data_IF_286389609989
#
_entry.id   IF_286389609989
#
_cell.length_a   1.000
_cell.length_b   1.000
_cell.length_c   1.000
_cell.angle_alpha   90.00
_cell.angle_beta   90.00
_cell.angle_gamma   90.00
#
_symmetry.space_group_name_H-M   'P 1'
#
loop_
_entity.id
_entity.type
_entity.pdbx_description
1 polymer ?
#
# COMPACT_ATOMS: atom_id res chain seq x y z
N UNK A 1 17.59 3.39 37.35
CA UNK A 1 17.12 4.17 35.64
C UNK A 1 15.56 5.03 36.36
N UNK A 2 15.54 6.35 35.90
CA UNK A 2 14.56 7.36 35.97
C UNK A 2 14.12 6.54 34.78
N UNK A 3 12.58 6.31 35.86
CA UNK A 3 11.22 5.46 35.10
C UNK A 3 10.53 6.84 34.40
N UNK A 4 9.55 6.85 33.74
CA UNK A 4 8.53 7.72 33.34
C UNK A 4 7.69 7.37 34.40
N UNK A 5 6.86 8.56 34.69
CA UNK A 5 5.52 7.69 35.23
C UNK A 5 4.17 7.81 33.94
N UNK A 6 2.94 7.27 34.71
CA UNK A 6 1.68 6.21 33.84
C UNK A 6 1.64 7.30 33.02
N UNK A 7 1.34 8.84 33.43
CA UNK A 7 0.89 10.43 33.06
C UNK A 7 1.70 10.64 32.00
N UNK A 8 2.55 10.30 31.65
CA UNK A 8 3.90 10.71 30.71
C UNK A 8 3.66 9.44 29.81
N UNK A 9 3.46 8.32 30.02
CA UNK A 9 3.57 7.22 29.16
C UNK A 9 1.82 7.48 28.10
N UNK A 10 1.09 7.90 29.44
CA UNK A 10 -0.01 8.40 28.29
C UNK A 10 0.01 9.66 27.57
N UNK A 11 0.63 10.50 27.70
CA UNK A 11 1.24 11.71 27.06
C UNK A 11 1.48 11.22 25.94
N UNK A 12 2.59 10.81 25.79
CA UNK A 12 3.10 10.12 24.45
C UNK A 12 2.04 8.80 23.17
N UNK A 13 1.57 8.25 24.38
CA UNK A 13 -0.02 7.39 23.86
C UNK A 13 -0.95 8.49 22.86
N UNK A 14 -1.19 9.27 23.43
CA UNK A 14 -2.09 10.26 23.28
C UNK A 14 -1.87 10.89 21.87
N UNK A 15 -0.50 11.39 21.86
CA UNK A 15 0.65 12.22 21.04
C UNK A 15 0.36 11.57 20.15
N UNK A 16 0.60 10.00 19.85
CA UNK A 16 0.94 9.17 18.63
C UNK A 16 -0.68 9.21 18.13
N UNK A 17 -1.35 8.88 18.76
CA UNK A 17 -3.42 8.51 18.63
C UNK A 17 -3.24 10.18 17.85
N UNK A 18 -3.61 11.10 17.82
CA UNK A 18 -3.72 11.93 18.09
C UNK A 18 -3.23 12.51 16.73
N UNK A 19 -1.83 12.79 16.77
CA UNK A 19 -0.85 13.86 15.77
C UNK A 19 -0.20 12.54 14.35
N UNK A 20 -0.77 11.26 14.95
CA UNK A 20 0.26 10.32 13.73
C UNK A 20 -1.04 9.26 13.23
N UNK A 21 -2.56 9.55 14.02
CA UNK A 21 -3.56 8.59 13.64
C UNK A 21 -3.20 6.95 13.91
N UNK A 22 -2.37 6.49 14.75
CA UNK A 22 -1.80 5.00 15.00
C UNK A 22 -2.72 4.16 15.54
N UNK A 23 -3.72 4.14 14.52
CA UNK A 23 -4.93 3.34 15.90
C UNK A 23 -4.75 1.81 15.70
N UNK A 24 -3.76 1.12 15.69
CA UNK A 24 -3.46 0.05 15.91
C UNK A 24 -2.57 0.16 17.26
N UNK A 25 -2.97 -0.74 18.39
CA UNK A 25 -2.96 -0.70 19.88
C UNK A 25 -1.70 -1.04 20.01
N UNK A 26 -1.40 -2.70 19.67
CA UNK A 26 -0.63 -3.49 19.84
C UNK A 26 1.15 -2.95 19.18
N UNK A 27 0.48 -2.23 17.81
CA UNK A 27 2.05 -1.43 17.34
C UNK A 27 2.00 -0.28 18.06
N UNK A 28 1.56 0.65 18.38
CA UNK A 28 1.29 1.65 19.43
C UNK A 28 2.11 1.68 20.61
N UNK A 29 1.76 0.24 21.17
CA UNK A 29 1.96 0.18 22.33
C UNK A 29 3.95 -0.06 22.58
N UNK A 30 3.99 -1.28 21.57
CA UNK A 30 5.43 -1.20 20.80
C UNK A 30 5.92 -0.30 20.46
N UNK A 31 5.43 1.37 20.28
CA UNK A 31 6.05 2.31 20.02
C UNK A 31 6.40 3.36 20.80
N UNK A 32 5.09 3.53 21.24
CA UNK A 32 5.63 3.86 23.03
C UNK A 32 6.55 3.36 24.09
N UNK A 33 6.75 2.26 23.88
CA UNK A 33 7.60 1.14 24.92
C UNK A 33 9.00 1.62 24.32
N UNK A 34 9.71 1.59 23.02
CA UNK A 34 10.61 2.39 22.63
C UNK A 34 10.72 3.85 22.72
N UNK A 35 9.64 4.63 22.20
CA UNK A 35 10.07 5.96 22.79
C UNK A 35 10.29 6.12 24.45
N UNK A 36 9.49 5.89 25.56
CA UNK A 36 9.82 5.42 26.30
C UNK A 36 11.05 5.50 27.31
N UNK A 37 11.53 4.10 26.43
CA UNK A 37 13.31 3.44 26.50
C UNK A 37 13.97 4.91 26.39
N UNK A 38 13.52 5.05 24.74
CA UNK A 38 14.76 6.74 24.80
C UNK A 38 14.81 7.74 25.73
N UNK A 39 13.66 8.20 26.40
CA UNK A 39 13.33 9.24 26.86
C UNK A 39 13.54 8.92 28.43
N UNK A 40 14.14 7.76 29.07
CA UNK A 40 14.71 7.44 29.71
C UNK A 40 15.83 7.83 29.88
N UNK A 41 16.33 7.50 28.65
CA UNK A 41 17.99 7.19 28.63
C UNK A 41 18.53 8.82 28.89
N UNK A 42 17.54 9.92 27.98
CA UNK A 42 17.92 11.24 28.18
C UNK A 42 17.67 11.36 29.62
N UNK A 43 17.10 11.11 30.31
CA UNK A 43 16.25 11.34 31.66
C UNK A 43 17.73 11.28 32.45
N UNK A 44 18.34 10.00 32.64
CA UNK A 44 19.49 9.64 32.88
C UNK A 44 20.81 10.46 32.88
N UNK A 45 20.73 10.97 31.54
CA UNK A 45 22.04 11.63 31.11
C UNK A 45 21.88 13.52 31.88
N UNK A 46 20.37 13.93 32.42
CA UNK A 46 20.30 14.78 32.92
C UNK A 46 19.57 15.61 32.36
N UNK A 47 19.03 15.70 31.04
CA UNK A 47 18.02 15.94 30.21
C UNK A 47 16.60 16.22 30.87
N UNK A 48 16.05 17.08 30.99
CA UNK A 48 14.77 17.44 31.71
C UNK A 48 13.74 16.73 30.80
N UNK A 49 12.24 16.23 31.19
CA UNK A 49 11.79 15.19 30.43
C UNK A 49 10.52 16.21 29.04
N UNK A 50 10.60 16.99 28.90
CA UNK A 50 9.87 18.12 28.24
C UNK A 50 10.71 18.07 27.36
N UNK A 51 12.52 18.52 27.66
CA UNK A 51 13.01 18.53 26.29
C UNK A 51 14.12 17.10 25.41
N UNK A 52 13.75 16.09 26.45
CA UNK A 52 14.09 14.76 25.84
C UNK A 52 13.00 13.92 25.16
N UNK A 53 11.48 14.32 25.43
CA UNK A 53 10.70 14.07 24.75
C UNK A 53 10.45 14.48 23.43
N UNK A 54 10.58 15.61 23.38
CA UNK A 54 10.91 17.06 22.10
C UNK A 54 12.09 16.08 21.23
N UNK A 55 12.93 15.87 21.33
CA UNK A 55 14.21 15.29 20.96
C UNK A 55 13.71 13.94 20.41
N UNK A 56 13.27 13.18 20.80
CA UNK A 56 12.82 11.79 20.75
C UNK A 56 11.63 12.28 19.28
N UNK A 57 11.10 12.32 19.98
CA UNK A 57 9.45 12.96 18.90
C UNK A 57 10.13 13.51 17.70
N UNK A 58 11.17 14.18 17.87
CA UNK A 58 11.97 14.57 16.26
C UNK A 58 12.41 14.05 15.86
N UNK A 59 13.27 12.48 16.24
CA UNK A 59 13.78 11.69 15.68
C UNK A 59 12.88 10.43 15.07
N UNK A 60 11.44 10.75 16.05
CA UNK A 60 10.65 9.41 15.33
C UNK A 60 9.79 10.11 14.40
N UNK A 61 9.94 11.42 14.30
CA UNK A 61 9.04 12.00 13.54
C UNK A 61 8.50 11.82 12.01
N UNK A 62 9.76 11.22 11.21
CA UNK A 62 10.17 10.72 9.61
C UNK A 62 9.90 9.12 9.36
N UNK A 63 10.13 8.85 10.93
CA UNK A 63 9.42 7.32 10.57
C UNK A 63 8.11 7.01 10.89
N UNK A 64 7.17 7.96 11.71
CA UNK A 64 6.14 7.98 11.86
C UNK A 64 5.13 8.54 10.97
N UNK A 65 5.83 9.73 10.49
CA UNK A 65 4.77 10.63 9.76
C UNK A 65 3.91 9.60 8.35
N UNK A 66 2.84 9.66 8.35
CA UNK A 66 2.24 8.60 7.21
C UNK A 66 2.85 8.84 5.59
N UNK A 67 2.40 8.21 5.09
CA UNK A 67 2.86 8.46 3.17
C UNK A 67 1.74 8.90 2.77
N UNK A 68 1.85 10.40 1.78
CA UNK A 68 0.14 10.69 1.16
C UNK A 68 -0.58 9.63 1.11
N UNK A 69 -1.93 9.29 1.34
CA UNK A 69 -3.09 8.56 1.53
C UNK A 69 -2.92 7.08 1.87
N UNK A 70 -2.31 7.05 3.11
CA UNK A 70 -2.29 6.19 3.88
C UNK A 70 -1.66 6.84 4.84
N UNK A 71 -3.14 7.37 5.62
CA UNK A 71 -3.73 7.97 6.63
C UNK A 71 -3.34 6.75 7.82
N UNK A 72 -2.80 6.99 8.64
CA UNK A 72 -2.73 5.61 10.03
C UNK A 72 -1.56 4.63 10.03
N UNK A 73 -0.88 4.72 8.80
CA UNK A 73 -0.16 3.41 8.33
C UNK A 73 1.38 4.53 8.11
N UNK A 74 2.44 4.44 9.70
CA UNK A 74 3.43 5.26 9.51
C UNK A 74 4.71 4.46 8.16
N UNK A 75 5.26 5.27 7.69
CA UNK A 75 6.38 4.91 6.87
C UNK A 75 7.64 3.82 6.87
N UNK A 76 7.88 3.73 8.49
CA UNK A 76 8.41 2.48 8.60
C UNK A 76 7.81 1.27 8.67
N UNK A 77 6.31 1.05 8.11
CA UNK A 77 6.11 0.01 7.99
C UNK A 77 5.73 -0.23 6.63
N UNK A 78 5.37 1.08 6.21
CA UNK A 78 5.42 1.22 4.34
C UNK A 78 6.85 0.74 4.28
N UNK A 79 8.29 0.91 4.87
CA UNK A 79 9.34 0.69 4.07
C UNK A 79 9.23 -0.75 4.48
N UNK A 80 9.10 -1.46 4.98
CA UNK A 80 9.10 -2.71 5.75
C UNK A 80 8.24 -3.68 4.48
N UNK A 81 7.36 -3.48 4.51
CA UNK A 81 6.14 -4.34 3.86
C UNK A 81 6.87 -4.14 1.91
N UNK A 82 7.15 -2.61 1.58
CA UNK A 82 7.78 -2.17 0.52
C UNK A 82 9.25 -3.24 -0.05
N UNK A 83 9.74 -3.15 1.14
CA UNK A 83 11.33 -4.20 1.04
C UNK A 83 10.49 -5.92 1.58
N UNK A 84 9.85 -6.29 2.13
CA UNK A 84 9.36 -7.60 2.31
C UNK A 84 9.24 -8.33 0.79
N UNK A 85 8.11 -6.85 0.13
CA UNK A 85 7.48 -7.24 -1.55
C UNK A 85 8.55 -6.78 -2.56
N UNK A 86 9.93 -6.22 -2.41
CA UNK A 86 10.64 -5.72 -3.23
C UNK A 86 11.24 -6.75 -4.21
N UNK A 87 11.31 -7.99 -4.18
CA UNK A 87 11.29 -9.17 -4.66
C UNK A 87 10.59 -9.04 -6.31
N UNK A 88 9.13 -9.18 -5.56
CA UNK A 88 7.94 -8.84 -6.61
C UNK A 88 8.16 -7.66 -7.18
N UNK A 89 7.93 -6.77 -7.04
CA UNK A 89 8.10 -5.57 -7.22
C UNK A 89 8.88 -5.33 -8.45
N UNK A 90 10.51 -5.97 -8.43
CA UNK A 90 11.34 -5.92 -9.14
C UNK A 90 11.14 -6.69 -10.11
N UNK A 91 10.40 -8.09 -10.37
CA UNK A 91 10.17 -8.88 -11.30
C UNK A 91 8.87 -8.08 -12.06
N UNK A 92 8.19 -7.62 -11.54
CA UNK A 92 7.16 -6.81 -12.08
C UNK A 92 7.23 -5.64 -12.83
N UNK A 93 8.41 -5.03 -12.67
CA UNK A 93 8.74 -3.75 -13.47
C UNK A 93 9.75 -4.53 -14.70
N UNK A 94 10.29 -5.94 -14.39
CA UNK A 94 10.75 -6.07 -15.85
C UNK A 94 10.20 -6.99 -16.76
N UNK A 95 9.05 -7.43 -16.10
CA UNK A 95 7.94 -8.11 -17.14
C UNK A 95 7.22 -6.50 -17.62
N UNK A 96 7.21 -5.97 -17.21
CA UNK A 96 6.01 -4.32 -17.80
C UNK A 96 7.23 -3.84 -19.03
N UNK A 97 8.62 -3.72 -18.58
CA UNK A 97 9.71 -3.25 -19.54
C UNK A 97 9.58 -3.94 -20.67
N UNK A 98 10.01 -5.02 -20.69
CA UNK A 98 9.95 -6.37 -21.62
C UNK A 98 8.48 -6.61 -22.34
N UNK A 99 7.72 -6.77 -21.81
CA UNK A 99 6.28 -6.26 -22.86
C UNK A 99 6.14 -5.08 -23.38
N UNK A 100 6.39 -4.10 -22.33
CA UNK A 100 6.78 -2.73 -23.36
C UNK A 100 7.47 -2.92 -24.70
N UNK A 101 8.42 -3.41 -24.27
CA UNK A 101 9.52 -3.28 -25.66
C UNK A 101 9.16 -4.17 -26.54
N UNK A 102 8.93 -5.36 -26.62
CA UNK A 102 8.60 -6.25 -27.63
C UNK A 102 7.32 -5.82 -27.95
N UNK A 103 6.36 -5.03 -28.23
CA UNK A 103 5.41 -4.06 -28.56
C UNK A 103 5.97 -3.36 -28.92
N UNK A 104 6.49 -2.37 -28.50
CA UNK A 104 6.98 -1.15 -29.58
C UNK A 104 8.08 -1.56 -30.63
N UNK A 105 8.53 -2.49 -30.55
CA UNK A 105 9.64 -3.17 -31.85
C UNK A 105 8.55 -4.50 -32.52
N UNK A 106 7.95 -4.21 -32.75
CA UNK A 106 6.46 -4.90 -33.57
C UNK A 106 6.93 -6.11 -33.46
N UNK A 107 7.80 -6.72 -32.57
CA UNK A 107 8.29 -8.47 -32.55
C UNK A 107 7.32 -9.48 -32.83
N UNK A 108 5.87 -9.02 -31.99
CA UNK A 108 4.66 -9.50 -32.59
C UNK A 108 3.86 -8.82 -33.68
N UNK A 109 3.58 -9.62 -34.93
CA UNK A 109 2.32 -8.99 -35.58
C UNK A 109 1.18 -9.27 -35.05
N UNK A 110 1.02 -9.92 -33.54
CA UNK A 110 -0.38 -9.81 -32.61
C UNK A 110 -1.14 -8.22 -32.82
N UNK A 111 -2.46 -8.72 -33.90
CA UNK A 111 -2.96 -8.00 -33.19
C UNK A 111 -4.45 -8.23 -32.15
N UNK A 112 -3.86 -8.27 -30.96
CA UNK A 112 -5.15 -8.35 -30.07
C UNK A 112 -6.66 -7.75 -30.27
N UNK A 113 -7.47 -8.82 -29.93
CA UNK A 113 -8.70 -8.00 -29.81
C UNK A 113 -9.00 -7.31 -28.99
N UNK A 114 -9.31 -5.91 -28.62
CA UNK A 114 -9.73 -5.25 -28.12
C UNK A 114 -10.67 -5.95 -26.62
N UNK A 115 -11.80 -6.72 -27.21
CA UNK A 115 -12.22 -7.27 -26.33
C UNK A 115 -11.54 -8.01 -25.18
N UNK A 116 -10.60 -8.63 -25.44
CA UNK A 116 -9.72 -9.17 -24.81
C UNK A 116 -9.34 -8.56 -23.73
N UNK A 117 -8.51 -7.69 -23.71
CA UNK A 117 -8.27 -6.41 -23.12
C UNK A 117 -9.04 -6.04 -21.86
N UNK A 118 -10.17 -5.67 -22.45
CA UNK A 118 -11.63 -5.05 -21.72
C UNK A 118 -11.94 -6.02 -21.05
N UNK A 119 -12.23 -7.75 -21.66
CA UNK A 119 -12.33 -8.08 -20.43
C UNK A 119 -11.15 -8.94 -19.58
N UNK A 120 -10.19 -8.44 -19.51
CA UNK A 120 -8.78 -8.83 -18.39
C UNK A 120 -8.94 -7.19 -17.89
N UNK A 121 -9.13 -6.09 -18.26
CA UNK A 121 -9.82 -4.95 -17.39
C UNK A 121 -11.04 -4.99 -16.51
N UNK A 122 -11.64 -5.75 -16.67
CA UNK A 122 -13.11 -6.03 -16.18
C UNK A 122 -13.02 -7.27 -15.26
N UNK A 123 -12.17 -7.83 -15.43
CA UNK A 123 -11.55 -9.19 -13.97
C UNK A 123 -10.76 -7.87 -13.04
N UNK A 124 -10.31 -7.00 -13.74
CA UNK A 124 -9.14 -6.75 -12.69
C UNK A 124 -9.58 -5.15 -11.98
N UNK A 125 -11.09 -5.09 -12.16
CA UNK A 125 -12.02 -4.22 -11.54
C UNK A 125 -12.74 -5.07 -10.63
N UNK A 126 -13.57 -6.32 -10.66
CA UNK A 126 -14.10 -7.44 -10.17
C UNK A 126 -13.54 -7.55 -8.38
N UNK A 127 -11.82 -7.88 -9.03
CA UNK A 127 -11.13 -8.83 -8.11
C UNK A 127 -11.06 -7.67 -6.43
N UNK A 128 -10.65 -6.62 -6.86
CA UNK A 128 -11.10 -5.58 -5.69
C UNK A 128 -11.87 -5.30 -4.78
N UNK A 129 -13.25 -4.99 -5.92
CA UNK A 129 -14.26 -5.18 -5.36
C UNK A 129 -14.94 -5.86 -4.08
N UNK A 130 -14.61 -7.32 -4.82
CA UNK A 130 -15.09 -8.44 -4.15
C UNK A 130 -14.34 -8.24 -2.79
N UNK A 131 -13.04 -8.59 -3.03
CA UNK A 131 -12.04 -8.04 -2.03
C UNK A 131 -12.37 -6.71 -0.72
N UNK A 132 -12.49 -5.54 -1.26
CA UNK A 132 -12.33 -4.80 -0.23
C UNK A 132 -13.96 -4.72 0.24
N UNK A 133 -15.13 -5.78 -0.34
CA UNK A 133 -16.37 -5.76 0.40
C UNK A 133 -16.46 -6.79 1.04
N UNK A 134 -15.93 -8.05 0.92
CA UNK A 134 -15.77 -8.56 1.87
C UNK A 134 -14.31 -8.48 3.17
N UNK A 135 -13.78 -8.02 2.86
CA UNK A 135 -12.85 -7.67 3.92
C UNK A 135 -12.67 -6.09 4.89
N UNK A 136 -13.75 -5.38 4.35
CA UNK A 136 -13.82 -4.09 5.11
C UNK A 136 -13.41 -4.08 6.19
N UNK A 137 -13.96 -4.34 7.26
CA UNK A 137 -13.37 -4.49 8.27
C UNK A 137 -11.97 -4.98 8.88
N UNK A 138 -10.93 -3.46 8.85
CA UNK A 138 -9.59 -4.38 8.33
C UNK A 138 -9.10 -4.41 10.06
N UNK A 139 -8.32 -5.47 10.33
CA UNK A 139 -7.65 -5.64 11.62
C UNK A 139 -6.47 -5.93 11.81
N UNK A 140 -5.75 -5.49 10.74
CA UNK A 140 -3.75 -4.98 10.60
C UNK A 140 -3.92 -4.15 10.13
N UNK A 141 -2.10 -3.41 10.40
CA UNK A 141 -1.71 -2.13 9.27
C UNK A 141 -0.87 -2.95 7.89
N UNK A 142 -1.06 -4.06 7.70
CA UNK A 142 -0.63 -4.81 6.53
C UNK A 142 -1.88 -5.13 5.69
N UNK A 143 -2.84 -5.33 6.42
CA UNK A 143 -4.34 -5.53 5.66
C UNK A 143 -4.97 -3.86 5.68
N UNK A 144 -4.57 -3.10 6.07
CA UNK A 144 -5.00 -1.58 5.68
C UNK A 144 -3.94 -1.14 4.70
N UNK A 145 -2.52 -1.32 4.59
CA UNK A 145 -1.82 -0.87 3.73
C UNK A 145 -2.21 -1.86 2.18
N UNK A 146 -2.38 -2.99 1.94
CA UNK A 146 -2.99 -4.01 1.24
C UNK A 146 -4.21 -3.48 0.18
N UNK A 147 -5.14 -3.07 0.90
CA UNK A 147 -6.46 -2.85 0.70
C UNK A 147 -6.39 -1.25 -0.16
N UNK A 148 -5.73 -0.13 0.70
CA UNK A 148 -5.35 1.07 0.30
C UNK A 148 -4.74 0.64 -1.45
N UNK A 149 -3.23 -0.15 -1.52
CA UNK A 149 -2.94 -0.27 -2.77
C UNK A 149 -3.79 -1.25 -3.81
N UNK A 150 -4.77 -1.72 -3.28
CA UNK A 150 -5.90 -2.42 -4.33
C UNK A 150 -6.98 -1.38 -4.52
N UNK A 151 -6.73 -0.39 -4.33
CA UNK A 151 -8.15 0.30 -4.19
C UNK A 151 -7.32 1.48 -5.28
N UNK A 152 -6.10 1.55 -4.74
CA UNK A 152 -5.75 2.60 -6.13
C UNK A 152 -5.36 2.01 -7.29
N UNK A 153 -4.78 0.60 -7.06
CA UNK A 153 -4.88 -0.44 -8.87
C UNK A 153 -6.45 -0.11 -9.32
N UNK A 154 -7.56 -0.19 -8.31
CA UNK A 154 -9.10 -0.09 -9.15
C UNK A 154 -9.15 0.97 -9.58
N UNK A 155 -8.69 2.47 -9.15
CA UNK A 155 -8.84 3.14 -9.82
C UNK A 155 -7.79 3.54 -11.31
N UNK A 156 -6.95 2.55 -11.19
CA UNK A 156 -6.21 2.86 -12.85
C UNK A 156 -6.87 1.91 -13.43
N UNK A 157 -7.97 0.98 -12.72
CA UNK A 157 -8.15 0.11 -14.23
C UNK A 157 -9.33 0.85 -14.20
N UNK A 158 -10.11 1.67 -13.86
CA UNK A 158 -11.37 2.24 -14.04
C UNK A 158 -11.00 3.25 -15.09
N UNK A 159 -9.68 4.31 -15.27
CA UNK A 159 -9.48 4.86 -15.77
C UNK A 159 -8.70 3.86 -17.45
N UNK A 160 -8.51 2.86 -17.02
CA UNK A 160 -8.29 1.85 -18.50
C UNK A 160 -9.69 1.23 -19.03
N UNK A 161 -10.31 0.76 -18.16
CA UNK A 161 -11.59 0.65 -18.90
C UNK A 161 -12.26 1.75 -19.80
N UNK A 162 -12.10 2.93 -19.39
CA UNK A 162 -12.55 4.19 -19.76
C UNK A 162 -11.87 3.87 -21.19
N UNK A 163 -10.21 4.51 -21.41
CA UNK A 163 -9.69 3.99 -22.60
C UNK A 163 -10.40 2.88 -23.40
N UNK A 164 -10.15 1.85 -22.75
CA UNK A 164 -11.27 0.43 -23.51
C UNK A 164 -11.94 0.81 -24.22
N UNK A 165 -13.10 1.13 -23.39
CA UNK A 165 -14.16 1.47 -24.28
C UNK A 165 -13.91 2.71 -25.70
N UNK A 166 -13.60 3.64 -24.92
CA UNK A 166 -13.15 4.39 -26.79
C UNK A 166 -12.73 3.63 -27.21
N UNK A 167 -11.63 2.44 -27.63
CA UNK A 167 -11.15 1.85 -28.56
C UNK A 167 -12.40 0.88 -29.32
N UNK A 168 -13.31 0.30 -28.47
CA UNK A 168 -14.06 -0.62 -28.72
C UNK A 168 -15.37 0.43 -30.02
N UNK A 169 -14.93 1.57 -30.03
CA UNK A 169 -16.07 2.86 -30.33
C UNK A 169 -15.54 3.00 -31.66
N UNK A 170 -15.77 2.12 -32.86
CA UNK A 170 -15.76 2.35 -34.53
C UNK A 170 -14.83 3.44 -35.21
N UNK A 171 -15.57 5.08 -34.15
CA UNK A 171 -15.72 5.84 -35.37
C UNK A 171 -14.76 6.98 -34.24
N UNK A 172 -14.09 6.60 -33.09
CA UNK A 172 -13.04 7.40 -32.60
C UNK A 172 -11.90 6.81 -32.57
N UNK A 173 -11.42 5.55 -32.97
CA UNK A 173 -10.32 5.18 -33.06
C UNK A 173 -9.27 5.47 -33.88
N UNK A 174 -8.90 6.35 -34.80
CA UNK A 174 -8.06 6.94 -35.07
C UNK A 174 -6.62 7.45 -34.55
N UNK A 175 -7.20 8.13 -33.39
CA UNK A 175 -6.08 9.25 -32.67
C UNK A 175 -5.90 9.02 -31.04
N UNK A 176 -6.42 7.60 -30.86
CA UNK A 176 -6.23 7.26 -29.49
C UNK A 176 -4.60 7.11 -28.99
N UNK A 177 -4.28 7.66 -27.51
CA UNK A 177 -3.09 7.25 -27.53
C UNK A 177 -2.30 6.21 -26.82
N UNK A 178 -3.23 4.97 -27.08
CA UNK A 178 -2.84 3.87 -26.57
C UNK A 178 -3.01 2.71 -27.93
N UNK A 179 -2.56 2.04 -28.59
CA UNK A 179 -2.56 0.83 -29.35
C UNK A 179 -3.41 0.09 -28.68
N UNK A 180 -4.13 -1.21 -29.47
CA UNK A 180 -4.66 -1.99 -29.01
C UNK A 180 -3.64 -3.09 -27.89
N UNK A 181 -2.64 -3.41 -28.48
CA UNK A 181 -1.52 -4.30 -27.69
C UNK A 181 -1.38 -2.88 -26.47
N UNK A 182 -0.40 -2.01 -26.23
CA UNK A 182 -0.23 -1.37 -25.39
C UNK A 182 -1.66 -1.47 -24.34
N UNK A 183 -3.02 -1.94 -24.90
CA UNK A 183 -3.99 -1.52 -23.71
C UNK A 183 -3.52 -2.86 -23.25
N UNK A 184 -3.39 -4.02 -24.12
CA UNK A 184 -3.69 -5.47 -23.76
C UNK A 184 -2.69 -5.67 -22.30
N UNK A 185 -1.05 -5.00 -22.60
CA UNK A 185 -0.14 -5.04 -21.50
C UNK A 185 -0.58 -4.69 -20.54
N UNK A 186 -1.07 -3.16 -20.94
CA UNK A 186 -1.80 -2.26 -19.56
C UNK A 186 -2.55 -3.42 -18.42
N UNK A 187 -3.73 -4.12 -19.10
CA UNK A 187 -4.63 -4.68 -18.67
C UNK A 187 -4.50 -6.00 -17.77
N UNK A 188 -3.13 -6.77 -17.94
CA UNK A 188 -2.67 -7.68 -17.91
C UNK A 188 -1.86 -7.36 -16.87
N UNK A 189 -1.07 -6.41 -16.61
CA UNK A 189 -0.33 -5.94 -15.53
C UNK A 189 -1.23 -5.47 -14.71
N UNK A 190 -2.38 -4.64 -15.04
CA UNK A 190 -3.10 -4.06 -13.74
C UNK A 190 -4.09 -5.60 -12.75
N UNK A 191 -4.12 -6.68 -14.01
CA UNK A 191 -4.39 -7.97 -13.46
C UNK A 191 -3.62 -8.70 -12.47
N UNK A 192 -2.64 -8.58 -12.44
CA UNK A 192 -1.05 -9.19 -11.86
C UNK A 192 -1.37 -8.40 -10.67
N UNK A 193 -1.30 -7.10 -10.46
CA UNK A 193 -1.10 -6.48 -9.30
C UNK A 193 -2.70 -6.39 -8.75
N UNK A 194 -3.43 -6.63 -9.05
CA UNK A 194 -4.92 -6.76 -8.45
C UNK A 194 -4.17 -8.24 -7.96
N UNK A 195 -4.26 -9.52 -8.34
CA UNK A 195 -3.78 -10.73 -7.95
C UNK A 195 -3.32 -10.78 -6.72
N UNK A 196 -1.97 -10.09 -7.05
CA UNK A 196 -1.08 -9.81 -6.04
C UNK A 196 -1.76 -9.74 -4.47
N UNK A 197 -2.48 -8.22 -4.61
CA UNK A 197 -2.54 -7.31 -3.67
C UNK A 197 -3.78 -8.31 -2.67
N UNK A 198 -4.53 -8.53 -3.68
CA UNK A 198 -5.67 -9.86 -3.15
C UNK A 198 -4.76 -10.97 -2.34
N UNK A 199 -4.29 -11.27 -2.81
CA UNK A 199 -3.53 -12.55 -2.35
C UNK A 199 -2.88 -12.24 -0.88
N UNK A 200 -2.04 -11.20 -0.86
CA UNK A 200 -1.68 -10.11 0.56
C UNK A 200 -2.67 -9.66 1.52
N UNK A 201 -3.50 -9.37 0.82
CA UNK A 201 -5.10 -9.49 2.30
C UNK A 201 -5.56 -10.66 2.66
N UNK A 202 -6.02 -11.59 1.59
CA UNK A 202 -6.16 -13.01 2.07
C UNK A 202 -5.26 -13.66 3.00
N UNK A 203 -3.86 -13.68 2.94
CA UNK A 203 -2.86 -14.16 3.86
C UNK A 203 -2.68 -13.59 5.28
N UNK A 204 -3.05 -12.14 4.89
CA UNK A 204 -2.90 -11.59 6.20
C UNK A 204 -4.35 -11.32 7.23
N UNK A 205 -5.46 -12.22 6.40
CA UNK A 205 -6.72 -12.26 7.07
C UNK A 205 -6.69 -13.34 7.67
N UNK A 206 -5.97 -14.32 6.76
CA UNK A 206 -5.94 -15.87 7.14
C UNK A 206 -5.04 -16.33 9.03
N UNK A 207 -4.00 -15.29 8.89
CA UNK A 207 -2.88 -14.94 9.91
C UNK A 207 -3.41 -14.62 11.11
N UNK A 208 -4.41 -13.20 10.90
CA UNK A 208 -4.98 -12.95 11.97
C UNK A 208 -5.81 -13.87 13.03
N UNK A 209 -6.58 -14.58 11.79
CA UNK A 209 -7.98 -15.22 12.33
C UNK A 209 -7.08 -16.36 13.06
N UNK A 210 -6.01 -16.89 12.47
CA UNK A 210 -5.01 -18.10 13.47
C UNK A 210 -4.83 -17.66 15.27
N UNK A 211 -4.43 -16.69 15.42
CA UNK A 211 -4.03 -15.65 16.63
C UNK A 211 -4.83 -15.44 17.41
N UNK A 212 -6.24 -15.28 17.10
CA UNK A 212 -7.21 -15.22 17.80
C UNK A 212 -8.31 -17.05 18.22
N UNK A 213 -7.94 -17.64 18.12
CA UNK A 213 -8.17 -18.82 19.01
C UNK A 213 -7.00 -19.65 19.64
#
# INVERSE_FOLDING_TARGET
>A
MKKLNINQIEEIDAFLLQVYHLEFKAFRDEVVDHIACEIEDYLEQGVEYAQAKKQVLRKWHFELKPVLGQQGIPTCIVKQLCRKDAVFYFFFALLFLTSWFLGHFQVMELTPSPWISFGCILLGFFIPVVVQKRFFKQKSYEMKFYMHALGSVMLVNIISLTVAMFHLRKDVAADVLLSPYHLLVVAVHLLILNVFFASQVMQQYRHVNTQSI
#
